data_IF_605512546394
#
_entry.id   IF_605512546394
#
_cell.length_a   1.000
_cell.length_b   1.000
_cell.length_c   1.000
_cell.angle_alpha   90.00
_cell.angle_beta   90.00
_cell.angle_gamma   90.00
#
_symmetry.space_group_name_H-M   'P 1'
#
loop_
_entity.id
_entity.type
_entity.pdbx_description
1 polymer ?
#
# COMPACT_ATOMS: atom_id res chain seq x y z
N UNK A 1 -18.00 -14.74 14.94
CA UNK A 1 -16.83 -14.09 15.38
C UNK A 1 -16.11 -13.30 14.60
N UNK A 2 -16.70 -12.15 14.39
CA UNK A 2 -15.78 -11.39 13.19
C UNK A 2 -14.75 -10.98 13.39
N UNK A 3 -13.50 -11.56 13.24
CA UNK A 3 -11.96 -11.35 13.83
C UNK A 3 -11.82 -9.88 12.93
N UNK A 4 -11.69 -8.56 14.15
CA UNK A 4 -11.22 -7.53 13.76
C UNK A 4 -10.07 -7.60 13.31
N UNK A 5 -9.82 -7.80 11.72
CA UNK A 5 -8.33 -7.40 11.41
C UNK A 5 -7.40 -6.77 11.54
N UNK A 6 -6.69 -6.71 12.41
CA UNK A 6 -5.99 -5.60 12.65
C UNK A 6 -4.64 -5.98 12.09
N UNK A 7 -4.63 -5.54 10.86
CA UNK A 7 -3.17 -5.06 10.12
C UNK A 7 -2.32 -4.46 10.59
N UNK A 8 -0.90 -4.92 10.64
CA UNK A 8 -0.02 -4.54 11.10
C UNK A 8 0.63 -3.31 9.76
N UNK A 9 0.81 -2.57 10.02
CA UNK A 9 1.45 -0.93 9.28
C UNK A 9 2.46 -2.33 8.34
N UNK A 10 3.27 -2.83 8.32
CA UNK A 10 4.35 -3.52 8.14
C UNK A 10 3.69 -4.27 6.55
N UNK A 11 2.45 -5.21 7.09
CA UNK A 11 1.70 -6.22 5.84
C UNK A 11 0.74 -5.16 4.92
N UNK A 12 0.26 -3.94 5.59
CA UNK A 12 0.02 -3.05 4.76
C UNK A 12 1.02 -2.29 3.49
N UNK A 13 2.19 -2.07 4.00
CA UNK A 13 3.27 -1.36 3.23
C UNK A 13 3.72 -2.72 2.05
N UNK A 14 3.83 -3.91 2.37
CA UNK A 14 3.72 -5.42 1.52
C UNK A 14 2.95 -4.91 0.50
N UNK A 15 1.84 -4.90 1.19
CA UNK A 15 0.52 -4.84 -0.41
C UNK A 15 0.94 -3.94 -0.97
N UNK A 16 0.75 -2.65 -0.52
CA UNK A 16 1.32 -1.77 -1.50
C UNK A 16 2.15 -1.59 -2.25
N UNK A 17 3.37 -1.97 -1.90
CA UNK A 17 4.78 -2.52 -2.57
C UNK A 17 4.12 -2.95 -3.45
N UNK A 18 3.60 -4.55 -3.02
CA UNK A 18 3.21 -5.53 -4.64
C UNK A 18 2.46 -4.74 -5.80
N UNK A 19 1.65 -4.07 -5.29
CA UNK A 19 0.68 -2.91 -5.82
C UNK A 19 2.29 -1.88 -7.18
N UNK A 20 2.96 -1.27 -6.38
CA UNK A 20 3.60 -0.14 -6.74
C UNK A 20 4.90 -1.08 -7.86
N UNK A 21 5.55 -2.24 -7.57
CA UNK A 21 6.25 -3.45 -7.92
C UNK A 21 5.48 -4.04 -9.14
N UNK A 22 4.16 -4.50 -9.22
CA UNK A 22 3.31 -4.77 -10.62
C UNK A 22 3.36 -3.42 -11.52
N UNK A 23 3.33 -2.07 -11.01
CA UNK A 23 3.18 -1.43 -11.85
C UNK A 23 4.57 -0.98 -12.23
N UNK A 24 5.95 -1.06 -11.86
CA UNK A 24 6.78 -0.48 -11.95
C UNK A 24 7.34 -1.41 -13.22
N UNK A 25 7.00 -2.74 -12.99
CA UNK A 25 7.86 -4.12 -13.94
C UNK A 25 6.54 -4.08 -15.26
N UNK A 26 5.74 -3.54 -14.90
CA UNK A 26 4.33 -3.40 -16.44
C UNK A 26 4.87 -1.95 -16.98
N UNK A 27 5.95 -1.10 -16.31
CA UNK A 27 6.20 0.35 -17.63
C UNK A 27 7.56 0.09 -17.93
N UNK A 28 8.43 -0.74 -16.89
CA UNK A 28 9.94 -0.86 -17.15
C UNK A 28 10.35 -2.09 -18.25
N UNK A 29 9.38 -3.31 -17.88
CA UNK A 29 9.90 -4.39 -18.43
C UNK A 29 10.59 -5.18 -17.88
N UNK A 30 11.14 -4.69 -16.29
CA UNK A 30 12.10 -4.76 -15.11
C UNK A 30 11.86 -5.08 -14.61
N UNK A 31 12.18 -6.39 -13.84
CA UNK A 31 12.52 -7.18 -12.66
C UNK A 31 12.09 -6.19 -11.38
N UNK A 32 11.39 -6.29 -10.50
CA UNK A 32 11.56 -5.15 -8.91
C UNK A 32 12.15 -6.06 -7.82
N UNK A 33 13.14 -5.66 -7.07
CA UNK A 33 13.44 -6.36 -5.98
C UNK A 33 12.20 -6.62 -5.17
N UNK A 34 12.34 -7.67 -4.10
CA UNK A 34 11.48 -8.45 -3.23
C UNK A 34 11.40 -7.44 -2.14
N UNK A 35 10.12 -7.05 -1.41
CA UNK A 35 10.24 -6.38 -0.07
C UNK A 35 10.92 -6.42 0.69
N UNK A 36 11.87 -7.61 0.76
CA UNK A 36 12.54 -8.00 2.14
C UNK A 36 14.27 -7.66 1.38
N UNK A 37 14.33 -7.48 0.33
CA UNK A 37 15.32 -7.06 -0.54
C UNK A 37 15.80 -5.80 -0.54
N UNK A 38 14.59 -5.03 -0.31
CA UNK A 38 14.91 -3.63 -0.01
C UNK A 38 16.17 -2.59 0.81
N UNK A 39 16.12 -1.80 0.82
CA UNK A 39 17.19 -1.00 1.84
C UNK A 39 15.97 -0.46 2.79
N UNK A 40 16.13 -0.55 4.20
CA UNK A 40 15.66 -0.66 5.23
C UNK A 40 14.78 1.32 4.63
N UNK A 41 16.08 2.28 3.78
CA UNK A 41 15.28 3.63 3.51
C UNK A 41 14.30 3.74 2.42
N UNK A 42 14.27 2.66 1.20
CA UNK A 42 13.31 2.43 0.53
C UNK A 42 11.72 1.72 1.15
N UNK A 43 11.79 1.26 2.13
CA UNK A 43 11.05 0.69 2.50
C UNK A 43 10.45 2.10 3.48
N UNK A 44 11.03 2.22 4.08
CA UNK A 44 10.28 3.79 4.71
C UNK A 44 10.14 5.06 4.31
N UNK A 45 10.29 5.06 2.46
CA UNK A 45 9.61 5.67 1.68
C UNK A 45 7.90 5.32 1.30
N UNK A 46 7.73 4.06 1.45
CA UNK A 46 6.64 3.80 1.14
C UNK A 46 5.59 3.37 2.05
N UNK A 47 6.39 3.16 3.37
CA UNK A 47 5.67 3.67 4.45
C UNK A 47 5.41 4.94 4.65
N UNK A 48 5.86 6.04 4.54
CA UNK A 48 5.84 7.45 4.33
C UNK A 48 4.72 7.64 3.35
N UNK A 49 4.25 7.44 2.43
CA UNK A 49 3.12 7.53 1.42
C UNK A 49 1.91 6.90 2.17
N UNK A 50 2.03 5.62 2.87
CA UNK A 50 0.96 5.03 3.23
C UNK A 50 0.22 6.00 4.42
N UNK A 51 1.31 6.21 4.90
CA UNK A 51 0.94 7.36 6.87
C UNK A 51 0.56 8.47 6.34
N UNK A 52 0.61 8.81 5.18
CA UNK A 52 0.22 10.54 4.18
C UNK A 52 -1.23 9.74 4.06
N UNK A 53 -1.74 8.73 3.21
CA UNK A 53 -2.68 8.44 2.74
C UNK A 53 -3.37 8.07 3.81
N UNK A 54 -3.40 7.11 4.90
CA UNK A 54 -4.18 7.23 5.84
C UNK A 54 -3.98 7.98 7.55
N UNK A 55 -3.38 9.31 7.44
CA UNK A 55 -3.41 10.18 8.09
C UNK A 55 -4.67 11.33 7.28
N UNK A 56 -4.36 11.12 5.87
CA UNK A 56 -5.33 12.17 5.21
C UNK A 56 -4.47 13.33 4.90
N UNK A 57 -3.17 13.34 4.87
CA UNK A 57 -1.78 14.35 3.99
C UNK A 57 -2.13 13.96 2.89
N UNK A 58 -1.86 15.06 2.16
CA UNK A 58 -1.46 15.39 0.29
C UNK A 58 -0.22 14.33 0.53
N UNK A 59 -0.39 13.36 -0.47
CA UNK A 59 0.02 12.42 -1.27
C UNK A 59 0.74 12.83 -2.56
N UNK A 60 1.88 13.09 -2.91
CA UNK A 60 2.32 13.44 -4.33
C UNK A 60 1.81 12.61 -5.18
N UNK A 61 1.31 13.25 -6.21
CA UNK A 61 0.79 13.13 -7.79
C UNK A 61 1.44 12.44 -8.48
N UNK A 62 1.80 11.25 -8.17
CA UNK A 62 2.81 10.23 -8.58
C UNK A 62 1.84 9.09 -9.07
N UNK A 63 1.85 8.31 -9.82
CA UNK A 63 1.69 6.68 -10.36
C UNK A 63 1.68 5.58 -9.30
N UNK A 64 2.75 6.06 -8.22
CA UNK A 64 2.74 4.97 -7.22
C UNK A 64 1.93 5.51 -6.32
N UNK A 65 1.67 6.78 -5.71
CA UNK A 65 1.11 7.12 -4.95
C UNK A 65 -0.42 7.28 -4.98
N UNK A 66 -0.83 7.32 -6.58
CA UNK A 66 -2.35 6.70 -6.73
C UNK A 66 -2.71 5.24 -7.08
N UNK A 67 -1.67 3.84 -6.72
CA UNK A 67 -1.80 3.15 -6.58
C UNK A 67 -2.04 2.49 -5.41
N UNK A 68 -1.03 3.34 -4.28
CA UNK A 68 -1.20 3.53 -2.38
C UNK A 68 -2.38 4.11 -2.43
N UNK A 69 -2.93 5.11 -3.02
CA UNK A 69 -4.62 5.08 -2.40
C UNK A 69 -5.37 4.47 -2.65
N UNK A 70 -5.49 3.92 -4.13
CA UNK A 70 -6.32 2.88 -4.56
C UNK A 70 -7.07 1.66 -3.29
N UNK A 71 -5.29 1.46 -3.14
CA UNK A 71 -5.17 -0.13 -2.34
C UNK A 71 -5.67 0.35 -0.70
N UNK A 72 -5.44 1.62 -0.14
CA UNK A 72 -5.64 2.11 1.04
C UNK A 72 -6.88 2.18 1.25
N UNK A 73 -7.99 3.43 0.08
CA UNK A 73 -9.05 3.17 0.08
C UNK A 73 -9.94 1.96 -0.19
N UNK A 74 -9.66 0.86 -0.58
CA UNK A 74 -10.16 -0.69 -0.59
C UNK A 74 -9.68 -0.62 0.86
N UNK A 75 -8.74 -0.81 1.46
CA UNK A 75 -8.65 -1.26 2.46
C UNK A 75 -9.40 -0.65 4.07
N UNK A 76 -9.83 0.60 3.64
CA UNK A 76 -10.82 1.69 4.48
C UNK A 76 -12.12 1.05 3.95
N UNK A 77 -12.72 0.44 2.73
CA UNK A 77 -13.60 0.25 2.68
C UNK A 77 -14.19 -1.15 2.85
N UNK A 78 -12.96 -1.88 2.86
CA UNK A 78 -13.83 -3.04 3.61
C UNK A 78 -13.95 -2.96 5.40
N UNK A 79 -13.64 -2.42 5.82
CA UNK A 79 -14.21 -1.87 7.29
C UNK A 79 -15.60 -1.11 7.18
N UNK A 80 -16.19 -0.60 5.66
CA UNK A 80 -17.63 -0.15 5.67
C UNK A 80 -18.23 -0.88 5.11
N UNK A 81 -17.92 -2.15 4.37
CA UNK A 81 -18.60 -3.23 3.42
C UNK A 81 -18.82 -4.36 3.95
N UNK A 82 -18.26 -4.50 5.35
CA UNK A 82 -18.83 -5.19 6.78
C UNK A 82 -20.42 -4.94 6.89
N UNK A 83 -21.00 -4.47 6.04
CA UNK A 83 -22.50 -4.70 6.22
C UNK A 83 -23.10 -5.84 5.90
N UNK A 84 -23.67 -6.57 7.30
CA UNK A 84 -24.77 -7.93 7.30
C UNK A 84 -24.72 -8.37 5.86
N UNK A 85 -23.93 -9.67 5.45
CA UNK A 85 -24.59 -10.81 4.40
C UNK A 85 -25.42 -11.64 5.63
#
# INVERSE_FOLDING_TARGET
MTAKLSLEVSTIAQICYAGVTALREALTKEPQPEWDALQPEDQGKIVDYIVMVLTGRPTPDTPEGEVIRRICSVLRSEKKTLKYA
#
